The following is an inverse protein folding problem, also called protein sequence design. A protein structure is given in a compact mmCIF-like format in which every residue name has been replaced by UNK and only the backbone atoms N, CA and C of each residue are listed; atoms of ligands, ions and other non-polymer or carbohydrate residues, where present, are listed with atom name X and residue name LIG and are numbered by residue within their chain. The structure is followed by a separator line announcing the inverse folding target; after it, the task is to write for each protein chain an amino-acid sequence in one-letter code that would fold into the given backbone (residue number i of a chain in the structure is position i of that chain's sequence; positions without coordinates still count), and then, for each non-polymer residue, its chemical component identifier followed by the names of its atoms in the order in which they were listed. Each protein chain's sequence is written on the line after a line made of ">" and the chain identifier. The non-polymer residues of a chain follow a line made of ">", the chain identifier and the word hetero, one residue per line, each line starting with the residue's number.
data_IF_818540446024
#
_entry.id   IF_818540446024
#
_cell.length_a   1.000
_cell.length_b   1.000
_cell.length_c   1.000
_cell.angle_alpha   90.00
_cell.angle_beta   90.00
_cell.angle_gamma   90.00
#
_symmetry.space_group_name_H-M   'P 1'
#
loop_
_entity.id
_entity.type
_entity.pdbx_description
1 polymer ?
#
# COMPACT_ATOMS: atom_id res chain seq x y z
N UNK A 1 8.73 -14.60 15.40
CA UNK A 1 9.38 -13.63 16.06
C UNK A 1 10.12 -13.63 16.42
N UNK A 2 11.52 -13.15 16.30
CA UNK A 2 13.22 -13.75 16.53
C UNK A 2 13.40 -12.15 17.50
N UNK A 3 13.02 -12.18 18.97
CA UNK A 3 14.16 -11.84 19.99
C UNK A 3 15.15 -12.08 19.65
N UNK A 4 16.48 -11.18 18.94
CA UNK A 4 17.46 -11.85 18.33
C UNK A 4 18.66 -11.89 19.86
N UNK A 5 18.45 -10.79 20.26
CA UNK A 5 19.78 -10.50 21.75
C UNK A 5 18.25 -10.24 23.07
N UNK A 6 18.91 -10.61 24.04
CA UNK A 6 18.42 -10.55 25.35
C UNK A 6 19.78 -10.79 26.23
N UNK A 7 19.34 -9.91 27.21
CA UNK A 7 20.43 -10.27 28.30
C UNK A 7 19.76 -10.41 30.11
N UNK A 8 19.93 -11.00 30.12
CA UNK A 8 19.62 -11.23 31.86
C UNK A 8 20.55 -9.99 32.89
N UNK A 9 19.99 -8.89 32.96
CA UNK A 9 20.70 -8.05 33.79
C UNK A 9 20.82 -8.32 35.90
N UNK A 10 19.45 -8.96 36.12
CA UNK A 10 19.46 -9.09 37.43
C UNK A 10 18.58 -10.72 37.35
N UNK A 11 19.83 -11.17 37.75
CA UNK A 11 19.55 -13.05 37.92
C UNK A 11 18.55 -12.70 39.41
N UNK A 12 18.42 -11.53 39.89
CA UNK A 12 17.53 -12.63 41.25
C UNK A 12 15.99 -12.31 40.54
N UNK A 13 15.98 -11.13 39.82
CA UNK A 13 14.89 -11.12 39.18
C UNK A 13 13.84 -12.02 38.23
N UNK A 14 15.00 -12.54 37.76
CA UNK A 14 15.02 -13.58 36.70
C UNK A 14 14.24 -15.09 37.15
N UNK A 15 14.85 -15.05 38.48
CA UNK A 15 14.83 -16.41 38.97
C UNK A 15 13.63 -16.44 40.45
N UNK A 16 13.62 -15.41 40.89
CA UNK A 16 12.33 -15.49 42.11
C UNK A 16 10.83 -14.44 41.46
N UNK A 17 10.73 -14.00 40.22
CA UNK A 17 9.84 -13.37 40.34
C UNK A 17 9.18 -13.87 39.00
N UNK A 18 9.34 -14.78 38.47
CA UNK A 18 8.94 -15.39 37.23
C UNK A 18 9.39 -16.87 37.60
N UNK A 19 8.58 -18.02 37.68
CA UNK A 19 8.60 -19.61 37.33
C UNK A 19 9.67 -19.92 36.10
N UNK A 20 8.91 -19.56 35.33
CA UNK A 20 9.89 -19.75 33.86
C UNK A 20 10.29 -18.97 33.31
N UNK A 21 11.26 -18.56 33.06
CA UNK A 21 12.31 -17.00 32.76
C UNK A 21 12.03 -16.84 31.13
N UNK A 22 11.90 -18.37 30.41
CA UNK A 22 12.12 -18.56 28.79
C UNK A 22 10.46 -18.92 28.76
N UNK A 23 9.72 -19.06 29.32
CA UNK A 23 8.29 -19.31 28.91
C UNK A 23 7.38 -17.49 28.85
N UNK A 24 7.76 -17.27 30.09
CA UNK A 24 7.32 -15.97 30.08
C UNK A 24 7.81 -14.99 29.39
N UNK A 25 9.17 -14.82 28.65
CA UNK A 25 9.88 -14.32 27.34
C UNK A 25 8.69 -14.46 26.10
N UNK A 26 8.68 -15.57 25.81
CA UNK A 26 8.30 -16.19 24.91
C UNK A 26 6.69 -15.67 25.12
N UNK A 27 5.86 -15.90 26.35
CA UNK A 27 4.25 -15.16 26.29
C UNK A 27 4.56 -13.44 25.83
N UNK A 28 5.29 -12.74 26.75
CA UNK A 28 5.05 -11.65 26.66
C UNK A 28 5.41 -10.99 25.22
N UNK A 29 6.57 -11.69 24.67
CA UNK A 29 6.84 -11.36 23.78
C UNK A 29 5.54 -11.47 22.47
N UNK A 30 5.15 -12.69 21.96
CA UNK A 30 3.92 -12.95 21.63
C UNK A 30 2.86 -11.87 21.97
N UNK A 31 2.37 -11.83 22.78
CA UNK A 31 1.56 -10.38 23.53
C UNK A 31 1.81 -8.88 22.88
N UNK A 32 3.13 -8.63 22.77
CA UNK A 32 3.52 -7.36 22.23
C UNK A 32 3.35 -7.33 20.72
N UNK A 33 3.60 -8.65 20.16
CA UNK A 33 3.54 -8.92 18.56
C UNK A 33 1.82 -8.80 18.28
N UNK A 34 1.25 -9.08 19.23
CA UNK A 34 -0.34 -9.22 19.00
C UNK A 34 -0.54 -7.69 19.02
N UNK A 35 -0.36 -7.00 19.87
CA UNK A 35 -0.71 -6.50 20.02
C UNK A 35 -0.64 -5.02 18.58
N UNK A 36 0.45 -4.76 18.45
CA UNK A 36 1.27 -4.45 17.18
C UNK A 36 1.01 -5.03 15.63
N UNK A 37 0.28 -5.93 15.63
CA UNK A 37 -0.11 -6.60 14.63
C UNK A 37 -1.78 -6.00 14.39
N UNK A 38 -2.39 -5.47 15.51
CA UNK A 38 -3.32 -4.90 16.17
C UNK A 38 -3.44 -3.31 15.63
N UNK A 39 -2.34 -2.53 16.03
CA UNK A 39 -2.02 -1.49 15.77
C UNK A 39 -2.03 -0.83 14.53
N UNK A 40 -1.10 -1.50 13.67
CA UNK A 40 -0.47 -1.58 12.65
C UNK A 40 -0.87 -2.40 11.25
N UNK A 41 -2.14 -1.89 10.21
CA UNK A 41 -1.89 -2.36 9.25
C UNK A 41 -0.70 -3.37 8.64
N UNK A 42 -0.70 -4.14 7.68
CA UNK A 42 0.25 -4.88 6.81
C UNK A 42 1.12 -3.86 6.05
N UNK A 43 -0.23 -3.36 5.00
CA UNK A 43 0.12 -2.98 3.95
C UNK A 43 -0.66 -1.21 3.74
N UNK A 44 0.04 -0.53 3.01
CA UNK A 44 -0.69 0.58 2.97
C UNK A 44 -1.51 0.47 1.52
N UNK A 45 -2.61 0.17 1.12
CA UNK A 45 -3.32 0.01 0.20
C UNK A 45 -3.96 1.31 -0.37
N UNK A 46 -4.59 2.15 0.63
CA UNK A 46 -5.54 3.13 0.17
C UNK A 46 -4.79 4.47 -0.08
N UNK A 47 -4.37 5.12 -0.69
CA UNK A 47 -4.28 6.72 -1.23
C UNK A 47 -4.35 7.54 0.12
N UNK A 48 -5.56 7.39 0.91
CA UNK A 48 -5.94 8.30 2.44
C UNK A 48 -4.64 7.85 3.55
N UNK A 49 -4.00 6.64 3.19
CA UNK A 49 -3.29 6.42 4.67
C UNK A 49 -2.10 6.68 4.10
N UNK A 50 -1.49 7.53 2.64
CA UNK A 50 -0.15 7.33 2.86
C UNK A 50 0.76 7.86 3.82
N UNK A 51 0.36 8.41 4.91
CA UNK A 51 0.78 8.59 6.02
C UNK A 51 1.29 7.95 6.91
N UNK A 52 0.46 6.89 6.75
CA UNK A 52 0.35 5.64 8.07
C UNK A 52 1.72 4.67 7.96
N UNK A 53 2.10 4.20 9.30
CA UNK A 53 3.13 3.13 9.49
C UNK A 53 2.45 1.58 8.87
N UNK A 54 2.79 1.26 7.97
CA UNK A 54 2.96 -0.07 7.79
C UNK A 54 3.84 -1.01 8.06
N UNK A 55 3.57 -2.50 8.73
CA UNK A 55 4.24 -3.31 9.41
C UNK A 55 5.07 -3.93 8.05
N UNK A 56 4.82 -3.78 6.64
CA UNK A 56 5.62 -4.28 5.35
C UNK A 56 6.62 -3.27 5.20
N UNK A 57 6.62 -2.07 5.61
CA UNK A 57 7.91 -0.97 4.81
C UNK A 57 8.13 -0.26 4.93
N UNK A 58 7.73 -0.08 6.74
CA UNK A 58 8.27 0.77 7.61
C UNK A 58 8.89 -0.32 9.06
N UNK A 59 9.73 -1.11 8.48
CA UNK A 59 10.36 -2.03 9.25
C UNK A 59 11.29 -2.47 10.99
N UNK A 60 12.25 -0.76 10.40
CA UNK A 60 13.37 0.29 11.44
C UNK A 60 11.83 0.73 12.86
N UNK A 61 10.98 1.25 12.13
CA UNK A 61 9.88 1.87 13.18
C UNK A 61 9.60 1.32 13.65
N UNK A 62 8.61 -0.10 13.04
CA UNK A 62 8.20 -1.37 13.86
C UNK A 62 8.87 -2.05 14.43
N UNK A 63 10.07 -2.10 14.73
CA UNK A 63 11.19 -2.82 14.81
C UNK A 63 11.54 -1.93 16.02
N UNK A 64 11.52 -0.86 16.60
CA UNK A 64 11.94 0.33 17.58
C UNK A 64 10.69 0.05 18.72
N UNK A 65 9.62 0.24 17.89
CA UNK A 65 8.39 0.33 18.73
C UNK A 65 8.06 -1.15 19.28
N UNK A 66 8.07 -2.25 18.77
CA UNK A 66 8.33 -3.80 19.37
C UNK A 66 9.49 -4.11 20.30
N UNK A 67 10.76 -3.50 20.17
CA UNK A 67 11.74 -3.74 21.21
C UNK A 67 11.21 -3.20 22.69
N UNK A 68 10.45 -1.99 22.43
CA UNK A 68 10.25 -0.69 23.48
C UNK A 68 8.92 -1.66 24.45
N UNK A 69 8.09 -1.89 23.46
CA UNK A 69 6.61 -2.77 23.75
C UNK A 69 7.35 -3.69 24.93
N UNK A 70 8.34 -4.82 24.53
CA UNK A 70 8.91 -6.07 24.36
C UNK A 70 9.77 -5.75 26.09
N UNK A 71 10.01 -5.11 25.78
CA UNK A 71 11.33 -4.18 27.31
C UNK A 71 10.33 -4.00 28.13
N UNK A 72 9.37 -2.99 28.31
CA UNK A 72 8.30 -2.51 29.17
C UNK A 72 7.83 -3.27 30.17
N UNK A 73 7.66 -5.51 28.70
CA UNK A 73 6.87 -6.24 29.76
C UNK A 73 7.77 -6.98 30.42
N UNK A 74 8.73 -7.21 30.27
CA UNK A 74 10.42 -7.69 30.64
C UNK A 74 11.07 -7.25 31.57
N UNK A 75 11.03 -6.14 31.61
CA UNK A 75 11.34 -5.58 32.97
C UNK A 75 11.42 -5.61 34.23
N UNK A 76 10.24 -5.79 34.35
CA UNK A 76 10.13 -6.67 35.75
C UNK A 76 10.40 -8.37 36.15
N UNK A 77 10.82 -8.83 35.19
CA UNK A 77 11.76 -10.11 35.00
C UNK A 77 13.24 -9.79 35.23
N UNK A 78 13.97 -8.64 35.34
CA UNK A 78 15.35 -8.16 35.01
C UNK A 78 15.97 -8.84 33.87
N UNK A 79 15.13 -8.74 32.54
CA UNK A 79 15.51 -8.52 31.07
C UNK A 79 15.23 -7.17 30.51
N UNK A 80 16.92 -7.63 29.96
CA UNK A 80 17.05 -6.34 29.02
C UNK A 80 16.96 -6.70 27.50
N UNK A 81 16.12 -5.91 26.46
CA UNK A 81 15.87 -6.29 24.91
C UNK A 81 16.84 -5.41 24.71
N UNK A 82 17.94 -5.99 23.49
CA UNK A 82 19.21 -5.82 23.20
C UNK A 82 18.78 -5.36 21.73
N UNK A 83 17.67 -6.41 21.27
CA UNK A 83 17.02 -5.86 19.87
C UNK A 83 16.14 -6.78 19.50
N UNK A 84 14.80 -6.31 19.19
CA UNK A 84 13.34 -7.08 18.85
C UNK A 84 13.24 -6.82 17.12
N UNK A 85 13.11 -7.82 16.07
CA UNK A 85 12.45 -7.94 14.98
C UNK A 85 11.50 -9.02 14.63
N UNK A 86 10.53 -8.23 13.57
CA UNK A 86 9.81 -9.04 12.82
C UNK A 86 10.79 -10.07 11.65
N UNK A 87 11.14 -11.27 12.14
CA UNK A 87 12.13 -12.13 11.06
C UNK A 87 11.05 -12.21 9.60
N UNK A 88 9.77 -12.69 9.83
CA UNK A 88 9.01 -12.92 8.35
C UNK A 88 7.16 -12.49 8.81
N UNK A 89 6.91 -11.84 7.99
CA UNK A 89 5.75 -11.75 7.73
C UNK A 89 5.66 -11.99 6.43
N UNK A 90 3.77 -12.71 6.54
CA UNK A 90 3.06 -13.25 5.66
C UNK A 90 1.63 -13.63 5.95
N UNK A 91 0.97 -13.33 4.57
CA UNK A 91 -0.43 -13.83 4.93
C UNK A 91 -0.32 -15.19 4.68
N UNK A 92 -1.71 -15.63 5.90
CA UNK A 92 -1.67 -17.07 5.44
C UNK A 92 -2.34 -17.85 4.42
N UNK A 93 -2.20 -18.81 4.02
CA UNK A 93 -2.21 -19.24 3.23
C UNK A 93 -3.89 -19.39 2.55
N UNK A 94 -4.70 -19.29 3.43
CA UNK A 94 -6.30 -19.28 3.15
C UNK A 94 -6.88 -17.69 2.84
N UNK A 95 -5.80 -16.92 2.95
CA UNK A 95 -6.24 -15.58 2.29
C UNK A 95 -5.13 -14.80 1.43
N UNK A 96 -4.17 -15.64 1.03
CA UNK A 96 -3.35 -14.74 0.37
C UNK A 96 -3.64 -14.84 -1.36
N UNK A 97 -4.49 -15.80 -1.70
CA UNK A 97 -5.16 -15.80 -2.68
C UNK A 97 -6.39 -14.73 -3.13
N UNK A 98 -6.76 -14.11 -1.70
CA UNK A 98 -8.02 -13.71 -2.05
C UNK A 98 -7.00 -11.97 -1.50
N UNK A 99 -6.09 -11.66 -1.04
CA UNK A 99 -5.36 -11.02 -0.96
C UNK A 99 -4.37 -10.25 -2.44
N UNK A 100 -4.08 -11.03 -2.73
CA UNK A 100 -3.65 -11.30 -4.42
C UNK A 100 -4.89 -11.02 -5.28
N UNK A 101 -6.05 -11.02 -5.01
CA UNK A 101 -6.67 -10.51 -6.89
C UNK A 101 -6.77 -9.33 -5.78
N UNK A 102 -7.48 -8.66 -4.77
CA UNK A 102 -7.44 -7.29 -4.11
C UNK A 102 -6.32 -6.57 -4.59
N UNK A 103 -4.94 -6.79 -4.42
CA UNK A 103 -4.43 -6.30 -4.90
C UNK A 103 -3.59 -6.06 -6.51
N UNK A 104 -4.39 -6.94 -7.05
CA UNK A 104 -4.40 -6.90 -8.75
C UNK A 104 -5.56 -5.89 -8.65
N UNK A 105 -6.75 -6.32 -8.46
CA UNK A 105 -8.00 -5.30 -9.08
C UNK A 105 -7.25 -3.98 -8.49
N UNK A 106 -6.94 -3.43 -7.15
CA UNK A 106 -6.35 -2.13 -6.89
C UNK A 106 -5.89 -1.63 -7.84
N UNK A 107 -4.55 -2.56 -8.31
CA UNK A 107 -3.20 -2.23 -9.44
C UNK A 107 -3.95 -2.03 -10.82
N UNK A 108 -5.17 -2.16 -10.94
CA UNK A 108 -5.88 -2.14 -12.14
C UNK A 108 -6.52 -1.01 -12.31
N UNK A 109 -7.18 -1.08 -11.13
CA UNK A 109 -8.08 0.58 -11.37
C UNK A 109 -7.10 1.60 -11.16
N UNK A 110 -6.20 1.64 -10.59
CA UNK A 110 -5.04 2.81 -10.27
C UNK A 110 -4.44 3.05 -11.97
N UNK A 111 -4.09 1.95 -12.57
CA UNK A 111 -3.49 1.77 -14.01
C UNK A 111 -4.58 2.76 -15.07
N UNK A 112 -6.15 2.25 -14.32
CA UNK A 112 -6.50 3.03 -15.59
C UNK A 112 -7.27 4.66 -15.29
N UNK A 113 -6.84 5.14 -13.86
CA UNK A 113 -7.05 6.72 -13.15
C UNK A 113 -5.79 6.85 -14.50
N UNK A 114 -5.00 6.64 -14.40
CA UNK A 114 -3.48 7.44 -14.95
C UNK A 114 -3.30 7.50 -16.35
N UNK A 115 -4.20 6.15 -17.23
CA UNK A 115 -4.61 6.20 -18.19
C UNK A 115 -5.50 7.62 -18.95
N UNK A 116 -6.71 7.59 -18.35
CA UNK A 116 -7.79 8.48 -18.17
C UNK A 116 -7.23 9.59 -17.60
N UNK A 117 -6.60 10.21 -16.46
CA UNK A 117 -5.97 11.57 -16.36
C UNK A 117 -5.20 11.69 -18.33
N UNK A 118 -4.16 10.95 -18.29
CA UNK A 118 -3.89 10.84 -19.23
C UNK A 118 -4.35 11.36 -20.57
N UNK A 119 -5.16 10.88 -20.91
CA UNK A 119 -6.19 10.97 -21.98
C UNK A 119 -6.82 12.39 -22.07
N UNK A 120 -7.24 12.50 -20.48
CA UNK A 120 -7.90 14.00 -20.71
C UNK A 120 -7.07 14.90 -20.75
N UNK A 121 -5.46 15.17 -20.27
CA UNK A 121 -4.68 16.28 -20.60
C UNK A 121 -4.33 15.86 -21.83
N UNK A 122 -4.35 15.43 -22.56
CA UNK A 122 -4.00 15.00 -24.21
C UNK A 122 -5.00 15.32 -24.95
N UNK A 123 -6.12 15.18 -24.37
CA UNK A 123 -7.74 16.33 -25.12
C UNK A 123 -7.28 17.88 -25.05
N UNK A 124 -7.21 18.17 -24.00
CA UNK A 124 -6.91 19.45 -23.92
C UNK A 124 -6.10 20.08 -24.19
N UNK A 125 -4.39 19.81 -24.13
CA UNK A 125 -3.78 20.25 -25.07
C UNK A 125 -4.38 20.09 -26.51
N UNK A 126 -4.34 19.22 -27.05
CA UNK A 126 -5.10 19.14 -28.44
C UNK A 126 -5.69 20.24 -28.85
N UNK A 127 -6.88 20.48 -27.96
CA UNK A 127 -8.21 21.27 -28.26
C UNK A 127 -7.57 22.56 -27.99
N UNK A 128 -6.61 23.07 -27.49
CA UNK A 128 -5.40 24.30 -26.93
C UNK A 128 -5.03 24.64 -27.86
N UNK A 129 -4.26 23.84 -28.74
CA UNK A 129 -3.30 23.63 -29.81
C UNK A 129 -3.84 24.29 -31.13
N UNK A 130 -5.21 23.35 -31.03
CA UNK A 130 -6.25 23.83 -32.23
C UNK A 130 -7.04 25.45 -32.20
N UNK A 131 -7.45 25.36 -31.34
CA UNK A 131 -7.66 26.76 -30.89
C UNK A 131 -6.71 28.07 -31.35
N UNK A 132 -5.25 27.79 -30.59
CA UNK A 132 -4.19 28.82 -30.69
C UNK A 132 -3.92 29.24 -32.65
N UNK A 133 -3.63 27.87 -33.15
CA UNK A 133 -3.50 28.08 -34.17
C UNK A 133 -4.66 28.80 -35.50
N UNK A 134 -6.01 28.47 -34.93
CA UNK A 134 -7.00 28.83 -35.54
C UNK A 134 -6.90 27.85 -36.91
N UNK A 135 -6.96 26.74 -36.95
CA UNK A 135 -6.92 26.07 -37.52
C UNK A 135 -8.18 25.65 -38.07
N UNK A 136 -9.18 25.46 -37.20
CA UNK A 136 -10.66 25.07 -37.66
C UNK A 136 -11.48 26.05 -36.47
N UNK A 137 -12.74 26.62 -36.93
CA UNK A 137 -13.65 26.89 -35.87
C UNK A 137 -14.02 25.63 -35.92
N UNK A 138 -14.07 25.30 -34.19
CA UNK A 138 -15.06 24.26 -34.00
C UNK A 138 -16.74 24.57 -33.30
N UNK A 139 -17.44 24.36 -33.52
CA UNK A 139 -18.76 24.36 -32.95
C UNK A 139 -18.61 23.76 -31.70
N UNK A 140 -19.35 23.64 -30.47
CA UNK A 140 -19.65 23.07 -28.97
C UNK A 140 -19.83 21.87 -29.13
N UNK A 141 -20.83 21.73 -30.69
CA UNK A 141 -21.25 20.16 -30.67
C UNK A 141 -19.68 19.34 -31.33
N UNK A 142 -19.25 19.77 -32.37
CA UNK A 142 -18.43 19.39 -32.97
C UNK A 142 -16.99 19.26 -31.94
N UNK A 143 -16.69 20.39 -30.87
CA UNK A 143 -15.78 19.54 -29.80
C UNK A 143 -16.11 18.28 -29.29
N UNK A 144 -17.42 18.53 -28.48
CA UNK A 144 -17.64 17.62 -28.37
C UNK A 144 -17.71 16.34 -28.80
N UNK A 145 -17.79 16.08 -30.23
CA UNK A 145 -17.87 14.91 -30.39
C UNK A 145 -16.39 14.60 -31.20
N UNK A 146 -15.71 15.48 -31.03
CA UNK A 146 -13.85 15.00 -31.33
C UNK A 146 -13.15 14.48 -30.18
N UNK A 147 -14.28 15.35 -29.17
CA UNK A 147 -13.41 14.69 -27.27
C UNK A 147 -13.77 13.37 -27.26
N UNK A 148 -15.25 13.36 -27.36
CA UNK A 148 -15.37 11.33 -27.30
C UNK A 148 -14.98 10.79 -28.03
N UNK A 149 -14.67 11.05 -29.65
CA UNK A 149 -13.70 9.90 -30.09
C UNK A 149 -12.35 9.80 -29.91
N UNK A 150 -11.68 10.74 -29.28
CA UNK A 150 -10.56 10.94 -28.84
C UNK A 150 -10.49 9.99 -27.63
N UNK A 151 -11.39 10.08 -26.91
CA UNK A 151 -10.99 9.85 -25.30
C UNK A 151 -11.17 8.22 -25.63
N UNK A 152 -12.51 7.79 -26.71
CA UNK A 152 -12.68 6.18 -26.76
C UNK A 152 -11.49 6.04 -27.53
N UNK A 153 -10.59 6.14 -27.93
CA UNK A 153 -9.17 5.89 -28.61
C UNK A 153 -8.42 5.59 -27.80
N UNK A 154 -7.42 6.76 -27.11
CA UNK A 154 -6.97 6.99 -25.62
C UNK A 154 -7.10 5.92 -24.79
N UNK A 155 -8.33 6.13 -24.64
CA UNK A 155 -8.82 5.19 -23.19
C UNK A 155 -9.07 3.60 -23.59
N UNK A 156 -9.55 3.22 -24.76
CA UNK A 156 -9.29 1.50 -25.00
C UNK A 156 -8.00 0.71 -25.05
N UNK A 157 -8.79 -0.61 -24.42
CA UNK A 157 -7.25 -1.35 -24.24
C UNK A 157 -7.10 -1.80 -25.74
N UNK A 158 -7.84 -2.43 -26.43
CA UNK A 158 -7.53 -2.93 -27.82
C UNK A 158 -7.73 -1.80 -28.96
N UNK A 159 -6.69 -2.37 -30.00
CA UNK A 159 -6.48 -1.27 -30.88
C UNK A 159 -7.88 -0.86 -31.42
N UNK A 160 -8.22 0.28 -31.53
CA UNK A 160 -9.28 0.54 -32.08
C UNK A 160 -9.07 1.13 -33.63
N UNK A 161 -9.65 -0.04 -34.72
CA UNK A 161 -9.63 0.65 -36.07
C UNK A 161 -10.91 2.26 -35.87
N UNK A 162 -10.47 2.83 -36.62
CA UNK A 162 -11.43 4.15 -36.82
C UNK A 162 -12.13 4.03 -37.91
N UNK A 163 -13.40 3.69 -37.75
CA UNK A 163 -14.46 3.57 -38.84
C UNK A 163 -14.78 5.31 -39.30
N UNK A 164 -13.87 5.95 -40.20
CA UNK A 164 -14.37 6.97 -40.96
C UNK A 164 -15.79 7.25 -41.38
N UNK A 165 -16.64 7.47 -41.05
CA UNK A 165 -17.87 7.65 -42.07
C UNK A 165 -17.70 9.05 -42.65
N UNK A 166 -17.28 9.01 -43.90
CA UNK A 166 -17.41 10.04 -45.10
C UNK A 166 -18.80 10.32 -45.42
N UNK A 167 -19.51 10.62 -44.91
CA UNK A 167 -21.41 10.62 -44.95
C UNK A 167 -21.15 11.30 -46.37
N UNK A 168 -22.25 11.13 -46.94
CA UNK A 168 -22.33 11.36 -48.32
C UNK A 168 -22.73 12.52 -48.64
N UNK A 169 -22.13 13.58 -48.81
CA UNK A 169 -22.36 14.68 -49.26
C UNK A 169 -23.56 14.87 -50.47
N UNK A 170 -25.28 15.08 -49.81
CA UNK A 170 -26.03 15.44 -50.27
C UNK A 170 -26.68 16.78 -50.18
#
# INVERSE_FOLDING_TARGET
>A
MCIRDRRVYDVAEALFEVDNFEEYVQIQSEAALRAMATKYPYDIIEEKDKGGIALSSHQEVVAKELQASVEARLERAGIEVLEARISHLAYSQEIAQAMLRRQQASAVVAARREIVDGAVGMVELALDQLSSKNIIELDEEKKATMVSNLLVVLCSETDTTPVVNTGSLN
#
